data_IF_402706470866
#
_entry.id   IF_402706470866
#
_cell.length_a   1.000
_cell.length_b   1.000
_cell.length_c   1.000
_cell.angle_alpha   90.00
_cell.angle_beta   90.00
_cell.angle_gamma   90.00
#
_symmetry.space_group_name_H-M   'P 1'
#
loop_
_entity.id
_entity.type
_entity.pdbx_description
1 polymer ?
#
# COMPACT_ATOMS: atom_id res chain seq x y z
N UNK A 1 8.28 6.22 6.36
CA UNK A 1 8.07 6.84 7.72
C UNK A 1 7.62 6.64 9.09
N UNK A 2 6.26 5.11 8.94
CA UNK A 2 5.78 5.15 10.52
C UNK A 2 7.19 4.53 11.12
N UNK A 3 7.80 3.43 10.88
CA UNK A 3 8.82 3.10 11.32
C UNK A 3 9.80 3.95 12.09
N UNK A 4 9.95 4.94 11.36
CA UNK A 4 10.62 6.32 12.44
C UNK A 4 10.18 7.03 13.25
N UNK A 5 9.46 7.22 13.20
CA UNK A 5 8.28 7.46 14.38
C UNK A 5 8.09 6.85 15.34
N UNK A 6 7.80 5.21 15.52
CA UNK A 6 7.95 4.46 16.24
C UNK A 6 8.99 4.09 17.25
N UNK A 7 10.21 4.02 16.33
CA UNK A 7 11.50 4.39 16.90
C UNK A 7 12.08 5.45 17.74
N UNK A 8 11.46 6.56 17.31
CA UNK A 8 11.76 7.67 17.69
C UNK A 8 10.98 7.87 19.47
N UNK A 9 9.83 7.16 19.37
CA UNK A 9 8.51 7.05 20.25
C UNK A 9 9.13 6.19 21.36
N UNK A 10 10.12 5.06 21.08
CA UNK A 10 10.63 4.66 21.84
C UNK A 10 11.91 4.85 22.13
N UNK A 11 12.60 5.88 21.78
CA UNK A 11 13.72 6.98 22.48
C UNK A 11 14.68 6.23 21.12
N UNK A 12 15.02 6.15 20.17
CA UNK A 12 15.94 5.67 19.48
C UNK A 12 16.01 6.37 18.10
N UNK A 13 16.94 7.27 18.45
CA UNK A 13 17.03 8.65 17.58
C UNK A 13 17.96 8.07 16.58
N UNK A 14 18.60 7.40 16.60
CA UNK A 14 20.01 7.21 15.29
C UNK A 14 18.83 6.12 14.65
N UNK A 15 18.34 4.79 15.09
CA UNK A 15 16.88 4.08 14.11
C UNK A 15 16.12 5.00 13.65
N UNK A 16 15.67 6.16 14.40
CA UNK A 16 14.60 6.91 13.37
C UNK A 16 14.93 7.69 12.65
N UNK A 17 16.70 8.15 12.35
CA UNK A 17 17.27 8.80 11.07
C UNK A 17 17.83 7.65 10.54
N UNK A 18 18.22 6.26 10.13
CA UNK A 18 18.14 5.75 9.07
C UNK A 18 16.91 5.30 8.28
N UNK A 19 15.76 4.91 9.25
CA UNK A 19 14.65 5.20 8.47
C UNK A 19 14.08 6.29 8.00
N UNK A 20 14.64 7.36 8.48
CA UNK A 20 13.88 9.19 7.68
C UNK A 20 14.53 8.80 6.53
N UNK A 21 16.00 8.42 6.45
CA UNK A 21 16.70 8.78 5.26
C UNK A 21 16.32 7.77 4.11
N UNK A 22 15.78 6.62 4.28
CA UNK A 22 15.78 5.74 3.78
C UNK A 22 14.43 6.31 3.08
N UNK A 23 13.38 6.87 4.00
CA UNK A 23 12.11 7.36 4.06
C UNK A 23 12.40 8.51 2.68
N UNK A 24 12.95 9.49 2.65
CA UNK A 24 13.28 10.24 2.00
C UNK A 24 13.82 10.31 0.41
N UNK A 25 14.60 8.88 0.65
CA UNK A 25 15.10 8.45 -0.44
C UNK A 25 13.87 7.49 -1.73
N UNK A 26 12.62 7.15 -1.13
CA UNK A 26 11.43 6.84 -1.55
C UNK A 26 10.26 7.63 -1.84
N UNK A 27 10.65 8.87 -1.32
CA UNK A 27 10.30 10.06 -1.88
C UNK A 27 9.93 10.52 -3.15
N UNK A 28 11.51 10.54 -3.22
CA UNK A 28 12.41 11.26 -4.80
C UNK A 28 11.35 10.10 -5.82
N UNK A 29 11.87 8.75 -5.62
CA UNK A 29 11.02 7.58 -6.37
C UNK A 29 10.19 7.74 -6.89
N UNK A 30 9.34 8.09 -5.78
CA UNK A 30 7.29 8.14 -5.93
C UNK A 30 7.70 9.65 -6.95
N UNK A 31 8.17 10.72 -6.75
CA UNK A 31 7.94 11.92 -7.33
C UNK A 31 8.53 11.48 -8.55
N UNK A 32 9.29 10.80 -9.17
CA UNK A 32 9.80 10.29 -10.11
C UNK A 32 8.79 9.56 -11.23
N UNK A 33 8.93 8.06 -10.72
CA UNK A 33 7.61 7.75 -11.21
C UNK A 33 6.04 8.29 -11.36
N UNK A 34 5.55 9.38 -10.51
CA UNK A 34 4.36 10.09 -10.64
C UNK A 34 4.57 10.71 -11.82
N UNK A 35 5.90 11.17 -11.84
CA UNK A 35 6.01 12.18 -13.48
C UNK A 35 6.12 11.53 -14.60
N UNK A 36 6.42 10.13 -14.80
CA UNK A 36 6.30 9.72 -15.45
C UNK A 36 4.73 8.96 -16.18
N UNK A 37 4.15 8.82 -15.02
CA UNK A 37 3.03 8.83 -15.08
C UNK A 37 1.79 9.79 -15.64
N UNK A 38 2.20 10.35 -15.33
CA UNK A 38 1.51 12.23 -15.39
C UNK A 38 1.89 12.50 -16.61
N UNK A 39 3.18 12.13 -17.07
CA UNK A 39 3.22 12.15 -18.59
C UNK A 39 2.78 11.44 -19.47
N UNK A 40 2.25 10.07 -19.52
CA UNK A 40 1.61 9.29 -20.30
C UNK A 40 0.20 9.66 -20.20
N UNK A 41 -0.43 10.07 -18.94
CA UNK A 41 -1.70 10.66 -19.44
C UNK A 41 -1.65 12.00 -20.05
N UNK A 42 -1.42 12.79 -20.39
CA UNK A 42 -0.88 13.29 -20.89
C UNK A 42 -1.03 13.00 -22.83
N UNK A 43 -0.30 12.21 -22.85
CA UNK A 43 0.27 11.16 -24.43
C UNK A 43 -0.86 10.39 -24.42
N UNK A 44 -1.41 9.40 -23.74
CA UNK A 44 -2.04 8.45 -23.96
C UNK A 44 -3.13 8.04 -22.54
N UNK A 45 -3.77 8.93 -22.76
CA UNK A 45 -5.22 9.09 -21.44
C UNK A 45 -5.86 7.85 -21.79
N UNK A 46 -6.17 7.12 -22.46
CA UNK A 46 -6.98 6.00 -22.44
C UNK A 46 -6.45 4.81 -22.19
N UNK A 47 -5.33 4.52 -22.53
CA UNK A 47 -4.10 3.50 -22.72
C UNK A 47 -3.91 3.45 -20.91
N UNK A 48 -3.44 4.28 -20.44
CA UNK A 48 -2.91 5.05 -19.52
C UNK A 48 -3.84 4.53 -17.98
N UNK A 49 -5.49 5.44 -18.12
CA UNK A 49 -6.48 4.69 -17.12
C UNK A 49 -6.73 3.38 -17.42
N UNK A 50 -6.77 2.32 -18.04
CA UNK A 50 -7.31 1.31 -18.76
C UNK A 50 -6.09 0.38 -17.79
N UNK A 51 -4.39 0.87 -17.78
CA UNK A 51 -3.73 0.24 -17.46
C UNK A 51 -3.73 0.54 -15.88
N UNK A 52 -4.27 1.53 -15.49
CA UNK A 52 -4.03 2.18 -14.09
C UNK A 52 -5.34 1.08 -13.28
N UNK A 53 -6.54 0.79 -14.08
CA UNK A 53 -7.81 -0.09 -13.64
C UNK A 53 -7.67 -1.30 -13.27
N UNK A 54 -6.73 -2.00 -14.61
CA UNK A 54 -6.16 -3.15 -14.95
C UNK A 54 -5.07 -3.27 -13.60
N UNK A 55 -4.36 -2.98 -13.21
CA UNK A 55 -3.34 -3.23 -12.18
C UNK A 55 -4.24 -3.09 -10.79
N UNK A 56 -5.39 -2.01 -10.56
CA UNK A 56 -6.44 -2.17 -9.60
C UNK A 56 -7.24 -3.16 -9.43
N UNK A 57 -7.60 -4.06 -10.31
CA UNK A 57 -8.35 -5.45 -10.05
C UNK A 57 -7.49 -6.55 -9.86
N UNK A 58 -6.26 -6.20 -10.35
CA UNK A 58 -5.49 -7.23 -10.26
C UNK A 58 -4.92 -7.30 -8.74
N UNK A 59 -5.04 -6.11 -8.10
CA UNK A 59 -4.46 -5.47 -6.56
C UNK A 59 -2.82 -5.68 -7.02
N UNK A 60 -2.34 -4.46 -6.15
CA UNK A 60 -1.25 -4.53 -6.42
C UNK A 60 -0.54 -5.14 -5.08
N UNK A 61 -0.04 -6.41 -5.56
CA UNK A 61 0.74 -7.56 -4.61
C UNK A 61 2.05 -7.01 -4.40
N UNK A 62 2.39 -6.72 -2.79
CA UNK A 62 3.36 -6.62 -2.53
C UNK A 62 4.72 -7.81 -2.86
N UNK A 63 5.61 -6.98 -3.34
CA UNK A 63 6.90 -7.58 -3.67
C UNK A 63 7.56 -8.91 -2.89
N UNK A 64 7.58 -9.08 -1.74
CA UNK A 64 7.96 -9.88 -0.36
C UNK A 64 6.75 -11.04 -0.52
N UNK A 65 5.40 -10.68 -1.17
CA UNK A 65 4.42 -11.60 -0.92
C UNK A 65 4.37 -13.62 -1.19
N UNK A 66 5.79 -13.57 -1.41
CA UNK A 66 5.93 -14.74 -1.37
C UNK A 66 7.21 -15.39 -0.42
N UNK A 67 7.26 -14.76 0.62
CA UNK A 67 8.47 -14.63 1.81
C UNK A 67 8.43 -15.52 2.09
N UNK A 68 9.22 -16.60 2.81
CA UNK A 68 9.51 -17.93 3.52
C UNK A 68 10.97 -17.94 4.11
N UNK A 69 10.56 -18.64 5.57
CA UNK A 69 11.93 -18.83 5.94
C UNK A 69 12.60 -20.70 6.46
N UNK A 70 11.59 -21.18 5.58
CA UNK A 70 12.23 -22.52 5.35
C UNK A 70 11.22 -23.64 6.61
N UNK A 71 10.31 -22.72 6.89
CA UNK A 71 8.85 -23.20 8.19
C UNK A 71 7.21 -22.85 8.65
N UNK A 72 7.24 -21.49 8.15
CA UNK A 72 6.26 -20.83 7.96
C UNK A 72 6.04 -20.47 6.45
N UNK A 73 5.01 -21.27 5.83
CA UNK A 73 4.43 -21.29 4.64
C UNK A 73 3.85 -19.97 4.88
N UNK A 74 3.21 -19.46 5.74
CA UNK A 74 2.26 -17.75 5.62
C UNK A 74 3.28 -16.71 6.19
N UNK A 75 4.17 -16.93 6.36
CA UNK A 75 5.39 -16.01 6.70
C UNK A 75 4.87 -14.61 6.33
N UNK A 76 4.38 -14.32 5.29
CA UNK A 76 4.34 -12.79 4.92
C UNK A 76 3.05 -12.65 5.43
N UNK A 77 1.87 -13.32 5.15
CA UNK A 77 0.37 -12.98 6.04
C UNK A 77 0.63 -12.55 7.36
N UNK A 78 1.66 -13.25 8.03
CA UNK A 78 1.91 -13.23 9.24
C UNK A 78 2.78 -11.93 9.61
N UNK A 79 3.99 -11.86 8.79
CA UNK A 79 4.19 -10.33 8.92
C UNK A 79 3.58 -9.49 8.85
N UNK A 80 2.82 -8.94 7.75
CA UNK A 80 1.93 -7.98 7.16
C UNK A 80 0.81 -7.78 8.22
N UNK A 81 0.33 -8.49 9.22
CA UNK A 81 -0.78 -8.82 9.99
C UNK A 81 -0.01 -7.89 11.71
N UNK A 82 1.18 -8.23 11.55
CA UNK A 82 1.92 -7.50 12.68
C UNK A 82 2.02 -6.57 11.99
N UNK A 83 2.48 -5.64 11.10
CA UNK A 83 2.66 -4.63 10.62
C UNK A 83 1.47 -3.66 10.40
N UNK A 84 0.31 -3.97 9.87
CA UNK A 84 -0.91 -3.65 10.18
C UNK A 84 -1.21 -3.47 11.73
N UNK A 85 -1.19 -4.23 12.35
CA UNK A 85 -1.41 -4.10 13.75
C UNK A 85 -0.31 -2.90 14.71
N UNK A 86 0.91 -2.49 14.18
CA UNK A 86 1.98 -1.53 14.55
C UNK A 86 1.57 -0.15 14.09
N UNK A 87 0.47 -0.69 13.24
CA UNK A 87 0.36 0.60 12.37
C UNK A 87 1.47 1.35 11.38
N UNK A 88 2.22 0.32 11.01
CA UNK A 88 3.25 0.86 9.95
C UNK A 88 2.75 0.82 8.56
N UNK A 89 2.30 -0.12 7.93
CA UNK A 89 1.33 -0.04 7.28
C UNK A 89 0.17 -0.70 7.31
N UNK A 90 -1.12 -0.17 6.51
CA UNK A 90 -2.44 -0.79 6.59
C UNK A 90 -3.04 -1.02 5.55
N UNK A 91 -4.41 -1.66 5.17
CA UNK A 91 -5.37 -1.43 4.45
C UNK A 91 -5.91 -0.03 4.19
N UNK A 92 -5.55 0.80 5.01
CA UNK A 92 -6.06 2.39 4.75
C UNK A 92 -4.86 2.94 4.53
N UNK A 93 -3.71 2.85 4.29
CA UNK A 93 -2.65 3.56 3.73
C UNK A 93 -2.66 3.03 2.32
N UNK A 94 -3.29 1.98 2.00
CA UNK A 94 -3.36 1.44 0.73
C UNK A 94 -4.39 2.12 -0.27
N UNK A 95 -5.67 2.42 0.73
CA UNK A 95 -6.64 3.59 0.22
C UNK A 95 -5.86 4.79 -0.27
N UNK A 96 -5.65 5.11 0.80
CA UNK A 96 -4.94 6.95 0.74
C UNK A 96 -3.54 6.78 -0.07
N UNK A 97 -2.72 5.96 -0.39
CA UNK A 97 -2.53 5.94 -1.86
C UNK A 97 -3.05 5.73 -3.00
N UNK A 98 -3.56 5.23 -3.20
CA UNK A 98 -4.82 5.43 -4.21
C UNK A 98 -5.44 6.25 -4.99
N UNK A 99 -5.85 7.25 -3.41
CA UNK A 99 -6.68 8.18 -3.64
C UNK A 99 -5.67 9.21 -3.91
N UNK A 100 -4.55 9.07 -3.54
CA UNK A 100 -3.27 10.59 -3.66
C UNK A 100 -3.37 10.21 -5.13
N UNK A 101 -2.81 9.08 -5.46
CA UNK A 101 -2.53 8.98 -6.63
C UNK A 101 -3.73 9.56 -8.20
N UNK A 102 -4.79 9.13 -7.61
CA UNK A 102 -5.92 9.66 -8.45
C UNK A 102 -5.80 11.39 -8.57
N UNK A 103 -6.16 11.82 -7.25
CA UNK A 103 -5.89 13.08 -7.10
C UNK A 103 -4.56 13.92 -7.97
N UNK A 104 -3.46 13.23 -7.84
CA UNK A 104 -1.93 13.76 -8.40
C UNK A 104 -2.27 13.58 -9.81
N UNK A 105 -2.78 12.63 -10.26
CA UNK A 105 -2.89 12.35 -11.98
C UNK A 105 -4.22 13.16 -12.71
N UNK A 106 -5.35 13.55 -12.14
CA UNK A 106 -7.03 14.49 -11.87
C UNK A 106 -7.17 13.14 -12.79
N UNK A 107 -7.82 11.78 -12.63
CA UNK A 107 -8.12 11.35 -12.84
C UNK A 107 -9.30 11.65 -13.35
N UNK A 108 -10.29 11.99 -12.72
CA UNK A 108 -11.81 12.23 -12.83
C UNK A 108 -11.93 13.36 -13.74
N UNK A 109 -10.84 14.26 -13.94
CA UNK A 109 -10.88 15.17 -14.84
C UNK A 109 -11.05 15.32 -16.04
N UNK A 110 -10.10 13.84 -16.70
CA UNK A 110 -9.79 13.53 -17.86
C UNK A 110 -11.03 13.63 -19.04
N UNK A 111 -10.97 13.85 -19.96
CA UNK A 111 -11.86 14.03 -20.92
C UNK A 111 -11.66 13.40 -21.82
N UNK A 112 -12.54 13.05 -22.96
CA UNK A 112 -11.95 12.24 -24.21
C UNK A 112 -11.86 11.09 -24.45
N UNK A 113 -12.24 9.95 -23.27
CA UNK A 113 -11.69 8.95 -22.76
C UNK A 113 -12.53 7.58 -24.19
N UNK A 114 -12.53 6.88 -24.15
CA UNK A 114 -13.45 6.06 -24.92
C UNK A 114 -14.32 4.94 -23.93
N UNK A 115 -15.16 5.07 -24.38
CA UNK A 115 -16.29 3.78 -23.62
C UNK A 115 -15.70 2.83 -22.56
N UNK A 116 -14.69 2.36 -22.52
CA UNK A 116 -13.84 1.26 -21.71
C UNK A 116 -13.06 2.26 -20.84
N UNK A 117 -12.32 3.46 -21.10
CA UNK A 117 -11.86 3.86 -20.50
C UNK A 117 -12.65 4.76 -19.72
N UNK A 118 -13.66 5.51 -20.07
CA UNK A 118 -14.58 5.57 -19.21
C UNK A 118 -15.32 5.36 -17.81
N UNK A 119 -15.36 3.29 -18.12
CA UNK A 119 -15.59 2.59 -17.21
C UNK A 119 -14.21 2.31 -16.07
N UNK A 120 -13.25 2.38 -16.79
CA UNK A 120 -12.01 2.30 -15.93
C UNK A 120 -11.68 3.28 -14.94
N UNK A 121 -12.17 4.44 -15.80
CA UNK A 121 -12.11 5.85 -14.87
C UNK A 121 -13.30 5.91 -13.28
N UNK A 122 -14.12 5.46 -13.65
CA UNK A 122 -15.26 5.54 -12.93
C UNK A 122 -14.83 4.60 -11.58
N UNK A 123 -14.56 3.14 -12.17
CA UNK A 123 -13.67 2.22 -10.77
C UNK A 123 -12.86 2.79 -10.56
N UNK A 124 -11.77 3.13 -11.16
CA UNK A 124 -10.61 3.77 -10.42
C UNK A 124 -11.24 4.74 -9.66
N UNK A 125 -11.58 5.90 -9.60
CA UNK A 125 -12.38 6.92 -8.72
C UNK A 125 -12.95 6.44 -7.39
N UNK A 126 -13.73 5.55 -7.45
CA UNK A 126 -14.78 5.10 -7.02
C UNK A 126 -14.19 3.58 -5.60
N UNK A 127 -13.14 3.71 -6.16
CA UNK A 127 -12.39 2.37 -5.63
C UNK A 127 -11.84 2.79 -4.14
N UNK A 128 -11.27 3.46 -3.73
CA UNK A 128 -10.44 4.08 -2.64
C UNK A 128 -11.46 4.00 -1.67
N UNK A 129 -12.91 4.99 -1.65
CA UNK A 129 -13.66 5.23 -0.49
C UNK A 129 -14.16 3.06 -0.04
N UNK A 130 -14.42 2.38 -1.43
CA UNK A 130 -14.85 1.09 -1.58
C UNK A 130 -13.87 0.57 -0.31
N UNK A 131 -12.05 0.06 -0.63
CA UNK A 131 -11.60 -0.05 0.11
C UNK A 131 -11.75 0.18 1.70
N UNK A 132 -11.28 1.23 2.02
CA UNK A 132 -11.74 1.80 3.25
C UNK A 132 -13.05 0.88 3.81
N UNK A 133 -14.08 0.81 3.13
CA UNK A 133 -15.44 0.52 3.65
C UNK A 133 -15.38 -0.93 3.91
N UNK A 134 -14.40 -2.07 2.99
CA UNK A 134 -14.06 -3.02 3.34
C UNK A 134 -13.32 -3.82 4.54
N UNK A 135 -12.69 -2.80 4.44
CA UNK A 135 -11.37 -2.73 5.97
C UNK A 135 -11.78 -2.57 7.32
N UNK A 136 -12.82 -1.36 7.45
CA UNK A 136 -13.75 -1.20 8.57
C UNK A 136 -14.34 -2.71 9.20
N UNK A 137 -14.83 -2.60 7.75
CA UNK A 137 -15.78 -3.88 7.84
C UNK A 137 -14.93 -5.28 8.36
N UNK A 138 -14.25 -5.38 7.85
CA UNK A 138 -13.03 -6.58 8.09
C UNK A 138 -12.19 -6.31 9.67
N UNK A 139 -12.24 -5.49 9.73
CA UNK A 139 -11.51 -5.11 11.75
C UNK A 139 -12.57 -5.43 12.37
N UNK A 140 -13.78 -5.03 11.71
CA UNK A 140 -15.19 -5.18 13.05
C UNK A 140 -15.40 -6.68 13.02
N UNK A 141 -14.69 -7.70 12.35
CA UNK A 141 -14.92 -8.72 12.40
C UNK A 141 -13.91 -9.70 12.70
N UNK A 142 -12.69 -9.52 12.98
CA UNK A 142 -11.46 -9.62 12.67
C UNK A 142 -11.81 -10.76 14.69
N UNK A 143 -11.53 -11.92 14.30
CA UNK A 143 -11.00 -12.46 15.74
C UNK A 143 -9.84 -12.33 17.00
N UNK A 144 -10.25 -12.50 17.91
CA UNK A 144 -8.91 -12.67 18.95
C UNK A 144 -7.62 -12.60 18.29
N UNK A 145 -6.30 -12.10 18.42
CA UNK A 145 -5.03 -12.74 17.62
C UNK A 145 -4.23 -13.43 18.54
N UNK A 146 -4.00 -14.17 17.27
CA UNK A 146 -2.90 -15.62 17.87
C UNK A 146 -1.86 -15.41 18.02
N UNK A 147 -0.96 -16.08 18.87
CA UNK A 147 0.24 -15.97 19.12
C UNK A 147 1.02 -16.62 18.47
N UNK A 148 1.82 -16.54 16.94
CA UNK A 148 2.60 -17.20 16.44
C UNK A 148 4.49 -16.47 16.56
N UNK A 149 4.95 -17.71 16.61
CA UNK A 149 6.59 -17.75 16.33
C UNK A 149 7.18 -17.48 15.16
N UNK A 150 7.89 -16.09 15.25
CA UNK A 150 8.53 -15.89 13.85
C UNK A 150 10.45 -16.44 14.08
N UNK A 151 10.91 -17.13 13.28
CA UNK A 151 12.50 -17.30 13.02
C UNK A 151 13.36 -15.75 13.18
N UNK A 152 13.06 -14.95 13.40
CA UNK A 152 13.65 -13.58 12.73
C UNK A 152 14.18 -13.27 14.01
N UNK A 153 13.05 -13.46 15.24
CA UNK A 153 13.06 -12.93 17.21
C UNK A 153 13.77 -14.25 17.80
N UNK A 154 14.05 -15.90 16.90
CA UNK A 154 14.61 -16.76 17.67
C UNK A 154 13.35 -17.51 18.54
N UNK A 155 12.36 -17.68 17.31
CA UNK A 155 11.09 -18.04 18.13
C UNK A 155 10.21 -17.79 18.99
N UNK A 156 10.99 -16.43 19.38
CA UNK A 156 9.91 -16.03 20.14
C UNK A 156 8.21 -15.66 19.13
N UNK A 157 7.39 -15.65 20.38
CA UNK A 157 5.83 -15.13 20.26
C UNK A 157 5.80 -13.92 19.75
N UNK A 158 4.77 -13.51 18.46
CA UNK A 158 4.00 -12.12 18.19
C UNK A 158 2.60 -12.26 18.65
N UNK A 159 1.70 -11.35 18.80
CA UNK A 159 0.52 -11.16 18.28
C UNK A 159 0.50 -11.36 16.58
N UNK A 160 -0.87 -12.18 16.42
CA UNK A 160 -1.26 -11.75 14.57
C UNK A 160 -2.53 -12.47 14.34
#
# INVERSE_FOLDING_TARGET
>A
GNTARLAKEHGDLKLAQVCGIIAADEKRHETAYTKIVEKLFEIDPDGTVLALADMMRKKISMPAHLMYDGQDDNLFEHYSTVAQRLGVYTAKDYADILEFLVQRWKVADITGLSGEGHKAQDFVCGLAPRIRKLEERAQARAKQASLVPFSWIFGKKLSV
#
